data_IF_334318568267
#
_entry.id   IF_334318568267
#
_cell.length_a   1.000
_cell.length_b   1.000
_cell.length_c   1.000
_cell.angle_alpha   90.00
_cell.angle_beta   90.00
_cell.angle_gamma   90.00
#
_symmetry.space_group_name_H-M   'P 1'
#
loop_
_entity.id
_entity.type
_entity.pdbx_description
1 polymer ?
#
# COMPACT_ATOMS: atom_id res chain seq x y z
N UNK A 1 -17.67 -8.65 6.23
CA UNK A 1 -16.88 -7.70 6.60
C UNK A 1 -15.24 -8.36 6.32
N UNK A 2 -14.55 -7.47 5.05
CA UNK A 2 -13.57 -7.76 4.11
C UNK A 2 -12.20 -6.86 5.97
N UNK A 3 -11.84 -7.43 6.19
CA UNK A 3 -10.86 -6.68 7.40
C UNK A 3 -9.97 -6.03 6.92
N UNK A 4 -9.77 -5.67 5.54
CA UNK A 4 -8.81 -4.94 5.15
C UNK A 4 -9.50 -3.46 4.09
N UNK A 5 -11.11 -3.75 4.33
CA UNK A 5 -11.71 -2.86 3.51
C UNK A 5 -11.24 -1.16 3.58
N UNK A 6 -10.90 -0.68 5.13
CA UNK A 6 -10.18 0.50 5.28
C UNK A 6 -8.67 0.30 6.02
N UNK A 7 -8.37 0.01 5.12
CA UNK A 7 -6.55 -0.01 4.98
C UNK A 7 -5.96 1.14 3.57
N UNK A 8 -6.03 2.06 3.88
CA UNK A 8 -5.57 2.98 2.50
C UNK A 8 -4.14 3.42 2.88
N UNK A 9 -3.26 2.99 1.59
CA UNK A 9 -2.14 3.10 1.67
C UNK A 9 -1.57 4.93 1.64
N UNK A 10 -0.85 5.53 2.14
CA UNK A 10 -0.31 6.87 1.48
C UNK A 10 0.67 6.84 0.32
N UNK A 11 0.50 7.14 -0.90
CA UNK A 11 1.70 7.40 -1.53
C UNK A 11 2.44 8.77 -1.53
N UNK A 12 3.74 8.44 -1.90
CA UNK A 12 4.54 9.56 -1.59
C UNK A 12 5.54 9.84 -3.25
N UNK A 13 5.91 10.87 -3.76
CA UNK A 13 6.53 10.92 -4.96
C UNK A 13 8.07 10.78 -4.26
N UNK A 14 8.97 11.27 -5.34
CA UNK A 14 10.68 10.49 -4.77
C UNK A 14 11.07 11.10 -3.85
N UNK A 15 11.07 12.98 -3.69
CA UNK A 15 11.08 13.33 -2.47
C UNK A 15 10.57 12.96 -0.99
N UNK A 16 9.52 12.08 -1.02
CA UNK A 16 8.93 11.66 0.33
C UNK A 16 8.11 12.39 0.76
N UNK A 17 7.24 13.23 0.17
CA UNK A 17 6.36 14.37 0.07
C UNK A 17 4.44 13.84 -0.64
N UNK A 18 3.78 13.95 -0.20
CA UNK A 18 2.57 13.33 -0.36
C UNK A 18 2.18 14.28 -1.99
N UNK A 19 1.51 13.60 -3.11
CA UNK A 19 1.47 13.89 -4.03
C UNK A 19 0.49 14.98 -4.21
N UNK A 20 -0.32 14.75 -2.97
CA UNK A 20 -1.75 15.47 -2.59
C UNK A 20 -1.57 15.22 -1.19
N UNK A 21 -1.88 16.52 -0.67
CA UNK A 21 -2.49 17.02 1.23
C UNK A 21 -4.22 16.96 1.07
N UNK A 22 -4.65 16.91 -0.01
CA UNK A 22 -6.35 17.53 0.02
C UNK A 22 -7.29 17.39 -0.85
N UNK A 23 -7.39 16.39 -0.85
CA UNK A 23 -7.56 14.95 -0.03
C UNK A 23 -6.01 14.43 -0.09
N UNK A 24 -5.48 13.66 0.86
CA UNK A 24 -4.15 13.07 0.66
C UNK A 24 -3.90 12.24 0.03
N UNK A 25 -3.01 12.25 -0.96
CA UNK A 25 -2.65 10.65 -2.17
C UNK A 25 -2.75 9.53 -1.43
N UNK A 26 -3.69 8.91 -1.17
CA UNK A 26 -4.03 7.30 -0.65
C UNK A 26 -4.33 6.74 -2.22
N UNK A 27 -4.08 5.12 -1.96
CA UNK A 27 -4.26 4.32 -2.80
C UNK A 27 -5.16 3.01 -1.95
N UNK A 28 -5.62 2.33 -2.66
CA UNK A 28 -6.20 0.67 -1.98
C UNK A 28 -5.49 0.00 -1.78
N UNK A 29 -4.59 -0.62 -0.84
CA UNK A 29 -3.84 -1.76 -0.57
C UNK A 29 -3.78 -2.59 -1.92
N UNK A 30 -4.83 -2.63 -2.69
CA UNK A 30 -5.04 -3.82 -3.85
C UNK A 30 -3.86 -3.07 -4.95
N UNK A 31 -4.21 -1.76 -5.04
CA UNK A 31 -3.81 -1.24 -6.34
C UNK A 31 -2.01 -1.37 -5.62
N UNK A 32 -1.88 -0.70 -4.54
CA UNK A 32 -0.72 -0.89 -3.91
C UNK A 32 0.04 -2.22 -4.31
N UNK A 33 -0.11 -2.95 -3.71
CA UNK A 33 0.41 -4.55 -3.98
C UNK A 33 0.51 -4.78 -5.62
N UNK A 34 -0.39 -4.61 -6.02
CA UNK A 34 -0.14 -4.87 -7.80
C UNK A 34 1.15 -3.68 -7.85
N UNK A 35 1.14 -2.26 -7.54
CA UNK A 35 2.68 -1.79 -7.82
C UNK A 35 3.98 -2.01 -7.27
N UNK A 36 3.72 -2.77 -6.10
CA UNK A 36 5.10 -3.81 -5.44
C UNK A 36 5.54 -4.78 -6.00
N UNK A 37 4.29 -5.25 -6.70
CA UNK A 37 4.71 -6.39 -7.67
C UNK A 37 5.21 -6.41 -8.90
N UNK A 38 4.47 -5.02 -9.21
CA UNK A 38 5.83 -4.26 -10.75
C UNK A 38 6.88 -3.18 -10.81
N UNK A 39 7.39 -3.43 -9.35
CA UNK A 39 8.69 -2.62 -8.62
C UNK A 39 8.21 -1.12 -9.00
N UNK A 40 7.03 -0.49 -9.34
CA UNK A 40 6.93 0.81 -9.49
C UNK A 40 6.48 1.70 -8.33
N UNK A 41 6.66 1.12 -6.88
CA UNK A 41 6.70 2.07 -5.74
C UNK A 41 7.78 1.03 -4.58
N UNK A 42 8.60 1.84 -3.86
CA UNK A 42 9.34 1.72 -2.64
C UNK A 42 8.19 1.50 -1.49
N UNK A 43 8.29 0.07 -0.32
CA UNK A 43 7.94 0.30 0.22
C UNK A 43 8.62 0.67 1.97
N UNK A 44 7.72 1.87 2.82
CA UNK A 44 8.38 2.68 3.90
C UNK A 44 8.09 1.96 4.55
N UNK A 45 6.96 1.62 5.14
CA UNK A 45 6.36 1.18 6.37
C UNK A 45 4.93 0.29 5.93
N UNK A 46 4.90 -0.69 6.99
CA UNK A 46 3.47 -1.56 6.48
C UNK A 46 2.66 -1.92 7.49
N UNK A 47 1.56 -2.44 7.62
CA UNK A 47 0.82 -2.52 8.71
C UNK A 47 1.10 -3.78 9.19
N UNK A 48 0.93 -4.45 10.84
CA UNK A 48 0.64 -5.45 10.95
C UNK A 48 0.38 -6.45 10.44
N UNK A 49 -0.48 -6.35 9.58
CA UNK A 49 -1.56 -7.27 9.06
C UNK A 49 -1.01 -8.15 8.20
N UNK A 50 -1.07 -9.32 7.59
CA UNK A 50 -0.49 -9.79 6.46
C UNK A 50 -0.98 -10.67 5.88
N UNK A 51 -1.23 -10.21 4.42
CA UNK A 51 -2.07 -10.85 3.06
C UNK A 51 -1.25 -11.83 2.39
N UNK A 52 -1.65 -13.14 2.03
CA UNK A 52 -1.35 -14.21 2.07
C UNK A 52 -2.11 -14.77 0.52
N UNK A 53 -1.42 -15.67 -0.56
CA UNK A 53 -2.29 -16.55 -1.18
C UNK A 53 -1.43 -17.57 -0.89
N UNK A 54 -1.69 -19.54 -1.76
CA UNK A 54 -1.28 -20.26 -1.11
C UNK A 54 -0.16 -20.51 -1.02
N UNK A 55 0.95 -19.72 -1.68
CA UNK A 55 1.98 -19.94 -1.76
C UNK A 55 3.00 -18.79 -1.87
N UNK A 56 2.98 -17.33 -1.35
CA UNK A 56 2.83 -16.42 -0.80
C UNK A 56 2.45 -15.79 0.22
N UNK A 57 3.11 -14.95 0.98
CA UNK A 57 2.47 -14.21 2.07
C UNK A 57 3.47 -12.80 2.32
N UNK A 58 2.92 -11.91 2.54
CA UNK A 58 3.73 -10.25 2.61
C UNK A 58 3.05 -9.64 3.67
N UNK A 59 3.31 -8.74 4.17
CA UNK A 59 2.69 -7.58 5.44
C UNK A 59 1.72 -6.94 4.22
N UNK A 60 0.57 -5.94 4.44
CA UNK A 60 -0.36 -5.24 3.92
C UNK A 60 0.78 -3.69 3.92
N UNK A 61 1.27 -3.38 2.53
CA UNK A 61 2.30 -2.19 2.70
C UNK A 61 1.63 -1.01 3.07
#
# INVERSE_FOLDING_TARGET
>A
MNQFENSPVLVLNADYRPLSYFPLSLWSWQETVKAVFLNRVNVLSEYEHKIRSPSFEMRLP
#
